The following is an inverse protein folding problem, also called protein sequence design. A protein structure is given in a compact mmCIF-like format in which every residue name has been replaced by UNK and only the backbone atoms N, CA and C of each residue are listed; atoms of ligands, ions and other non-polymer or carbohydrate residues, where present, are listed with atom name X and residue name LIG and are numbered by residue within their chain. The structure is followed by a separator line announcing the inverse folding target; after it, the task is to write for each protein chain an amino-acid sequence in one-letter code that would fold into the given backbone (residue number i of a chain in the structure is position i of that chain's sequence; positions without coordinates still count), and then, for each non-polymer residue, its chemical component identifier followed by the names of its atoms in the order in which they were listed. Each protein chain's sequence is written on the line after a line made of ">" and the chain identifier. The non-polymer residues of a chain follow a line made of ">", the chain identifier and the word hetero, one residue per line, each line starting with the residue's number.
data_IF_226811225596
#
_entry.id   IF_226811225596
#
_cell.length_a   1.000
_cell.length_b   1.000
_cell.length_c   1.000
_cell.angle_alpha   90.00
_cell.angle_beta   90.00
_cell.angle_gamma   90.00
#
_symmetry.space_group_name_H-M   'P 1'
#
loop_
_entity.id
_entity.type
_entity.pdbx_description
1 polymer ?
#
# COMPACT_ATOMS: atom_id res chain seq x y z
N UNK A 1 -5.61 -27.06 -25.29
CA UNK A 1 -4.27 -26.81 -24.90
C UNK A 1 -3.15 -27.57 -24.24
N UNK A 2 -2.78 -28.39 -25.39
CA UNK A 2 -1.41 -29.23 -25.05
C UNK A 2 -0.71 -29.09 -26.13
N UNK A 3 0.26 -28.68 -26.05
CA UNK A 3 1.45 -28.29 -26.90
C UNK A 3 2.50 -29.14 -26.94
N UNK A 4 2.62 -29.97 -25.67
CA UNK A 4 3.59 -30.82 -25.74
C UNK A 4 3.29 -32.54 -25.34
N UNK A 5 3.54 -33.25 -26.33
CA UNK A 5 3.79 -34.73 -26.55
C UNK A 5 3.23 -35.60 -25.01
N UNK A 6 2.38 -36.20 -24.36
CA UNK A 6 2.22 -36.82 -23.45
C UNK A 6 2.79 -37.44 -22.32
N UNK A 7 3.85 -38.22 -23.43
CA UNK A 7 4.92 -39.04 -23.35
C UNK A 7 6.33 -38.47 -23.38
N UNK A 8 6.15 -37.05 -23.32
CA UNK A 8 7.71 -36.26 -22.99
C UNK A 8 8.04 -36.52 -21.50
N UNK A 9 9.45 -37.17 -20.98
CA UNK A 9 10.26 -36.82 -19.73
C UNK A 9 10.30 -35.78 -19.18
N UNK A 10 9.90 -34.75 -19.86
CA UNK A 10 10.27 -33.11 -19.52
C UNK A 10 9.23 -32.62 -19.12
N UNK A 11 7.50 -33.29 -18.85
CA UNK A 11 6.53 -32.79 -18.70
C UNK A 11 5.90 -32.80 -17.21
N UNK A 12 6.71 -33.78 -16.06
CA UNK A 12 6.78 -33.86 -14.85
C UNK A 12 8.25 -32.44 -14.49
N UNK A 13 9.42 -32.33 -14.84
CA UNK A 13 9.98 -31.19 -14.51
C UNK A 13 9.60 -30.17 -14.97
N UNK A 14 9.00 -30.03 -15.72
CA UNK A 14 7.55 -28.46 -15.92
C UNK A 14 6.91 -28.40 -15.12
N UNK A 15 6.37 -29.27 -14.66
CA UNK A 15 4.95 -29.51 -13.66
C UNK A 15 5.17 -28.63 -12.30
N UNK A 16 6.68 -29.57 -12.00
CA UNK A 16 7.28 -28.92 -10.49
C UNK A 16 8.01 -27.93 -10.47
N UNK A 17 8.26 -27.31 -11.91
CA UNK A 17 8.46 -25.81 -11.90
C UNK A 17 7.66 -24.77 -12.01
N UNK A 18 6.29 -25.14 -12.41
CA UNK A 18 5.38 -24.76 -12.79
C UNK A 18 4.40 -24.40 -11.28
N UNK A 19 4.37 -25.21 -10.54
CA UNK A 19 4.15 -25.53 -8.98
C UNK A 19 4.80 -24.90 -7.88
N UNK A 20 6.40 -24.87 -8.28
CA UNK A 20 7.44 -24.16 -6.83
C UNK A 20 6.88 -22.20 -7.77
N UNK A 21 6.95 -22.48 -9.41
CA UNK A 21 6.45 -20.63 -9.15
C UNK A 21 4.91 -20.49 -8.90
N UNK A 22 4.23 -21.37 -8.60
CA UNK A 22 3.04 -20.77 -8.21
C UNK A 22 2.85 -20.82 -6.56
N UNK A 23 3.70 -21.83 -5.81
CA UNK A 23 3.92 -21.90 -4.58
C UNK A 23 4.79 -20.59 -3.81
N UNK A 24 5.30 -20.04 -4.59
CA UNK A 24 6.35 -19.02 -4.64
C UNK A 24 5.01 -17.57 -4.76
N UNK A 25 4.40 -17.86 -5.71
CA UNK A 25 3.74 -16.46 -6.16
C UNK A 25 2.62 -16.40 -4.78
N UNK A 26 2.13 -17.18 -4.25
CA UNK A 26 1.15 -17.83 -2.98
C UNK A 26 1.61 -16.84 -1.95
N UNK A 27 3.28 -17.41 -1.65
CA UNK A 27 4.04 -17.02 -0.37
C UNK A 27 4.63 -15.24 -0.46
N UNK A 28 4.63 -15.15 -1.53
CA UNK A 28 4.90 -13.57 -1.59
C UNK A 28 3.54 -12.91 -1.62
N UNK A 29 2.21 -13.39 -1.99
CA UNK A 29 1.08 -12.49 -1.54
C UNK A 29 0.26 -12.53 -0.12
N UNK A 30 1.01 -13.74 0.65
CA UNK A 30 0.03 -13.39 1.71
C UNK A 30 1.06 -12.93 2.53
N UNK A 31 2.63 -12.21 2.51
CA UNK A 31 3.49 -11.83 2.91
C UNK A 31 3.44 -9.76 2.62
N UNK A 32 1.91 -9.92 2.10
CA UNK A 32 2.32 -8.32 1.56
C UNK A 32 0.85 -7.76 2.23
N UNK A 33 1.00 -7.83 4.12
CA UNK A 33 -0.31 -6.98 4.57
C UNK A 33 -0.17 -5.25 4.50
N UNK A 34 -1.46 -4.84 4.09
CA UNK A 34 -1.58 -3.39 4.40
C UNK A 34 -1.36 -3.05 6.13
N UNK A 35 -0.95 -1.73 6.04
CA UNK A 35 -0.82 -0.96 7.38
C UNK A 35 -1.90 -0.52 7.65
N UNK A 36 -2.54 -0.87 8.55
CA UNK A 36 -3.93 -0.80 8.93
C UNK A 36 -3.65 0.93 10.36
N UNK A 37 -2.68 0.97 10.72
CA UNK A 37 -2.14 1.83 11.66
C UNK A 37 -1.71 2.95 10.79
N UNK A 38 -1.27 3.00 9.85
CA UNK A 38 -0.46 3.76 8.71
C UNK A 38 -1.53 4.50 8.45
N UNK A 39 -2.86 3.44 7.36
CA UNK A 39 -3.75 3.95 7.60
C UNK A 39 -4.87 4.56 7.99
N UNK A 40 -5.17 4.17 9.28
CA UNK A 40 -6.07 5.22 10.24
C UNK A 40 -5.03 6.33 10.30
N UNK A 41 -4.01 6.31 10.57
CA UNK A 41 -2.85 8.00 10.80
C UNK A 41 -3.35 8.91 9.95
N UNK A 42 -2.97 8.21 8.78
CA UNK A 42 -3.00 8.93 7.49
C UNK A 42 -4.58 9.63 7.11
N UNK A 43 -5.78 8.90 7.28
CA UNK A 43 -6.99 9.12 8.01
C UNK A 43 -7.30 10.71 9.07
N UNK A 44 -6.27 10.01 9.76
CA UNK A 44 -6.93 11.62 10.91
C UNK A 44 -6.31 12.67 10.22
N UNK A 45 -5.06 12.61 9.45
CA UNK A 45 -4.07 13.81 8.85
C UNK A 45 -5.19 14.52 7.90
N UNK A 46 -5.82 13.83 6.98
CA UNK A 46 -6.44 14.42 6.39
C UNK A 46 -7.95 15.26 6.68
N UNK A 47 -8.17 14.38 7.82
CA UNK A 47 -9.13 14.64 8.80
C UNK A 47 -9.33 16.10 9.47
N UNK A 48 -7.72 16.73 9.74
CA UNK A 48 -7.69 17.74 10.37
C UNK A 48 -7.24 18.09 9.39
N UNK A 49 -6.30 18.29 8.01
CA UNK A 49 -6.64 18.96 6.73
C UNK A 49 -7.85 19.83 6.47
N UNK A 50 -8.77 19.05 6.47
CA UNK A 50 -10.09 19.31 5.66
C UNK A 50 -10.89 20.31 6.63
N UNK A 51 -10.48 20.20 8.50
CA UNK A 51 -11.47 20.71 8.91
C UNK A 51 -10.57 21.79 9.51
N UNK A 52 -9.39 21.82 9.32
CA UNK A 52 -8.33 23.45 9.13
C UNK A 52 -8.90 24.48 7.63
N UNK A 53 -8.97 23.76 6.50
CA UNK A 53 -9.16 24.79 5.11
C UNK A 53 -10.97 25.01 5.30
N UNK A 54 -11.61 24.31 6.00
CA UNK A 54 -13.09 24.10 6.22
C UNK A 54 -13.31 25.32 6.94
N UNK A 55 -12.50 25.52 8.09
CA UNK A 55 -12.55 26.64 9.38
C UNK A 55 -11.98 28.10 8.84
N UNK A 56 -10.73 27.68 7.85
CA UNK A 56 -10.29 28.90 7.10
C UNK A 56 -11.56 29.75 5.98
N UNK A 57 -12.06 28.74 5.30
CA UNK A 57 -12.91 29.07 4.21
C UNK A 57 -14.21 29.46 5.07
N UNK A 58 -14.89 29.06 6.23
CA UNK A 58 -16.30 29.17 7.20
C UNK A 58 -15.93 30.94 7.57
N UNK A 59 -14.81 31.44 8.12
CA UNK A 59 -14.49 32.05 9.18
C UNK A 59 -13.83 33.46 8.02
N UNK A 60 -12.81 33.03 7.08
CA UNK A 60 -12.43 33.78 6.37
C UNK A 60 -11.65 34.61 7.07
N UNK A 61 -10.99 35.97 6.46
CA UNK A 61 -10.07 37.05 6.87
C UNK A 61 -9.02 36.44 7.71
N UNK A 62 -8.40 36.64 8.98
CA UNK A 62 -7.39 36.00 9.68
C UNK A 62 -7.28 34.63 9.67
N UNK A 63 -8.21 34.07 9.26
CA UNK A 63 -8.54 32.49 9.38
C UNK A 63 -7.55 32.35 7.88
N UNK A 64 -7.41 33.07 6.74
CA UNK A 64 -6.56 32.22 5.62
C UNK A 64 -5.37 31.71 6.08
N UNK A 65 -5.06 32.12 7.00
CA UNK A 65 -3.52 31.41 7.06
C UNK A 65 -3.68 30.12 7.97
N UNK A 66 -5.02 29.71 7.91
CA UNK A 66 -4.95 28.09 8.39
C UNK A 66 -5.03 26.86 6.66
N UNK A 67 -4.77 27.75 5.59
CA UNK A 67 -4.88 26.81 4.68
C UNK A 67 -3.27 26.68 4.66
N UNK A 68 -2.46 26.74 5.13
CA UNK A 68 -1.24 26.81 5.34
C UNK A 68 -0.42 25.59 5.42
N UNK A 69 -1.07 25.89 6.79
CA UNK A 69 -0.52 23.95 7.77
C UNK A 69 -1.57 23.07 7.32
N UNK A 70 -2.88 23.43 6.89
CA UNK A 70 -4.09 22.63 6.30
C UNK A 70 -3.46 21.70 5.18
N UNK A 71 -2.85 22.76 4.01
CA UNK A 71 -2.30 22.09 2.55
C UNK A 71 -0.97 21.08 2.94
N UNK A 72 0.07 21.67 4.03
CA UNK A 72 1.15 20.86 4.32
C UNK A 72 0.72 19.53 5.25
N UNK A 73 -0.21 19.59 6.37
CA UNK A 73 -1.01 18.49 6.80
C UNK A 73 -1.89 17.23 5.70
N UNK A 74 -2.71 18.14 5.04
CA UNK A 74 -2.88 17.26 3.90
C UNK A 74 -2.04 16.43 2.57
N UNK A 75 -0.74 17.25 2.39
CA UNK A 75 -0.25 16.61 2.00
C UNK A 75 0.88 15.28 2.20
N UNK A 76 0.68 15.71 3.64
CA UNK A 76 1.70 14.33 4.34
C UNK A 76 0.65 13.22 4.70
N UNK A 77 -0.46 13.49 4.96
CA UNK A 77 -2.16 12.62 4.80
C UNK A 77 -2.04 12.08 4.38
N UNK A 78 -2.19 12.39 2.18
CA UNK A 78 -2.11 11.55 1.02
C UNK A 78 -0.91 11.02 1.22
N UNK A 79 0.21 11.78 1.29
CA UNK A 79 1.50 10.76 0.56
C UNK A 79 1.60 9.56 1.79
N UNK A 80 1.06 9.79 3.27
CA UNK A 80 1.01 8.81 3.88
C UNK A 80 0.27 7.67 3.60
N UNK A 81 -0.87 7.81 3.42
CA UNK A 81 -1.87 7.53 2.65
C UNK A 81 -1.50 6.49 1.48
N UNK A 82 -1.13 6.98 0.03
CA UNK A 82 -0.56 6.24 -0.62
C UNK A 82 0.92 5.21 -0.59
N UNK A 83 1.74 5.51 0.61
CA UNK A 83 2.55 5.01 0.75
C UNK A 83 1.87 3.34 1.71
N UNK A 84 0.83 3.72 2.40
CA UNK A 84 0.70 2.72 3.28
C UNK A 84 -0.42 1.79 2.74
N UNK A 85 -1.04 2.48 1.63
CA UNK A 85 -1.80 1.30 0.61
C UNK A 85 -0.98 0.62 -0.10
N UNK A 86 0.12 0.73 -0.43
CA UNK A 86 1.27 0.08 -1.45
C UNK A 86 1.24 -1.03 -0.55
N UNK A 87 1.14 -2.38 -1.11
CA UNK A 87 1.42 -3.84 -0.48
C UNK A 87 2.57 -3.76 -0.45
N UNK A 88 3.61 -4.17 0.91
CA UNK A 88 5.04 -4.04 1.18
C UNK A 88 5.30 -5.42 1.54
N UNK A 89 6.36 -6.05 1.27
CA UNK A 89 6.59 -7.43 1.88
C UNK A 89 7.62 -6.56 3.46
N UNK A 90 6.95 -7.40 4.35
CA UNK A 90 7.23 -7.31 5.95
C UNK A 90 8.10 -8.36 6.40
N UNK A 91 9.50 -8.04 7.27
CA UNK A 91 9.72 -9.67 7.91
C UNK A 91 8.65 -10.33 8.93
N UNK A 92 9.18 -11.28 9.61
CA UNK A 92 8.44 -11.81 11.08
C UNK A 92 8.29 -10.44 11.75
N UNK A 93 9.00 -9.05 12.15
CA UNK A 93 8.45 -8.55 12.85
C UNK A 93 7.73 -7.33 11.98
N UNK A 94 7.08 -7.23 11.35
CA UNK A 94 6.15 -6.17 11.01
C UNK A 94 7.14 -5.04 10.08
N UNK A 95 8.60 -5.20 9.82
CA UNK A 95 9.13 -4.00 9.24
C UNK A 95 9.45 -4.28 8.10
N UNK A 96 9.15 -2.98 7.15
CA UNK A 96 9.56 -3.07 5.52
C UNK A 96 10.38 -3.69 5.17
N UNK A 97 10.79 -4.18 4.62
CA UNK A 97 12.26 -5.48 4.02
C UNK A 97 12.60 -4.22 2.92
N UNK A 98 13.92 -3.82 3.21
CA UNK A 98 14.63 -2.75 2.27
C UNK A 98 15.51 -3.54 1.27
N UNK A 99 14.54 -3.50 0.35
CA UNK A 99 15.69 -3.78 -0.85
C UNK A 99 17.00 -3.33 -1.25
#
# INVERSE_FOLDING_TARGET
>A
MSLLPADSELVPELRAHIEDSIRSMIQVEDEKRRDPFGIALAIVFILIAGGLVAASVLNGGWYWWLTVPGAVTGIFGIAGLAQDATKRTRDERGRPMVE
#
